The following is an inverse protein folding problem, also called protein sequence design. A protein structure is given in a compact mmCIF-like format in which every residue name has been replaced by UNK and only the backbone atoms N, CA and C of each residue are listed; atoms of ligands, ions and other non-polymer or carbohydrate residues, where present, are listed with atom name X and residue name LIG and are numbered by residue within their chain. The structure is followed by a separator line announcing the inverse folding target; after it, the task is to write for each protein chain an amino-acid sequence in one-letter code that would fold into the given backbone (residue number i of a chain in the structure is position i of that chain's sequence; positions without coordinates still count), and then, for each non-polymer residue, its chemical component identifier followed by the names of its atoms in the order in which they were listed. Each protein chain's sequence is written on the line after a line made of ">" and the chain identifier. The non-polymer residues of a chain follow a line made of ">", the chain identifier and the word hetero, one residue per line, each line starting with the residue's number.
data_IF_012233268576
#
_entry.id   IF_012233268576
#
_cell.length_a   1.000
_cell.length_b   1.000
_cell.length_c   1.000
_cell.angle_alpha   90.00
_cell.angle_beta   90.00
_cell.angle_gamma   90.00
#
_symmetry.space_group_name_H-M   'P 1'
#
loop_
_entity.id
_entity.type
_entity.pdbx_description
1 polymer ?
#
# COMPACT_ATOMS: atom_id res chain seq x y z
N UNK A 1 6.70 -54.94 1.65
CA UNK A 1 6.76 -53.25 0.55
C UNK A 1 7.62 -52.33 1.93
N UNK A 2 7.90 -51.54 1.04
CA UNK A 2 8.52 -50.44 1.91
C UNK A 2 8.07 -49.26 1.29
N UNK A 3 7.85 -48.35 2.44
CA UNK A 3 7.00 -46.82 2.20
C UNK A 3 8.05 -45.66 2.94
N UNK A 4 8.61 -45.18 1.85
CA UNK A 4 10.09 -43.98 2.07
C UNK A 4 9.48 -42.82 2.58
N UNK A 5 9.44 -41.80 3.96
CA UNK A 5 9.48 -40.74 3.79
C UNK A 5 10.77 -39.84 4.20
N UNK A 6 10.91 -38.73 4.24
CA UNK A 6 11.66 -37.82 4.50
C UNK A 6 11.97 -37.90 5.80
N UNK A 7 13.21 -37.29 6.14
CA UNK A 7 13.42 -37.30 7.94
C UNK A 7 12.67 -36.35 8.85
N UNK A 8 12.23 -35.23 8.19
CA UNK A 8 10.97 -34.02 8.70
C UNK A 8 9.79 -35.15 9.12
N UNK A 9 9.38 -36.14 8.26
CA UNK A 9 8.43 -37.05 9.20
C UNK A 9 9.03 -37.54 10.12
N UNK A 10 10.20 -37.95 10.79
CA UNK A 10 10.61 -38.83 11.77
C UNK A 10 10.15 -38.59 13.03
N UNK A 11 9.57 -37.12 13.25
CA UNK A 11 9.01 -36.55 14.47
C UNK A 11 8.05 -35.55 14.17
N UNK A 12 6.62 -36.75 14.69
CA UNK A 12 5.51 -36.34 14.57
C UNK A 12 4.67 -35.10 14.77
N UNK A 13 5.70 -34.11 15.74
CA UNK A 13 5.19 -33.42 15.85
C UNK A 13 5.64 -31.93 14.65
N UNK A 14 6.12 -32.60 13.99
CA UNK A 14 7.23 -31.67 12.94
C UNK A 14 5.92 -32.21 11.57
N UNK A 15 4.72 -32.67 11.73
CA UNK A 15 4.44 -32.83 10.70
C UNK A 15 3.04 -31.54 10.40
N UNK A 16 3.35 -31.03 9.83
CA UNK A 16 2.22 -29.81 9.67
C UNK A 16 0.56 -30.15 8.89
N UNK A 17 1.08 -31.41 8.19
CA UNK A 17 -0.05 -31.84 7.90
C UNK A 17 -1.08 -32.56 8.67
N UNK A 18 -0.49 -33.38 9.83
CA UNK A 18 -0.98 -34.11 10.81
C UNK A 18 -1.64 -35.65 10.48
N UNK A 19 -0.97 -35.63 9.10
CA UNK A 19 -1.69 -37.17 8.47
C UNK A 19 -0.37 -38.41 8.66
N UNK A 20 0.67 -38.19 9.18
CA UNK A 20 1.84 -39.38 9.16
C UNK A 20 1.07 -40.24 10.25
N UNK A 21 0.18 -40.22 11.30
CA UNK A 21 -0.41 -41.51 11.61
C UNK A 21 -1.26 -42.35 11.26
N UNK A 22 -2.34 -41.27 10.18
CA UNK A 22 -3.11 -41.83 9.68
C UNK A 22 -2.08 -43.15 8.40
N UNK A 23 -1.16 -41.97 8.22
CA UNK A 23 -0.53 -43.01 6.65
C UNK A 23 0.51 -44.23 7.12
N UNK A 24 1.05 -44.31 8.81
CA UNK A 24 1.71 -45.63 9.36
C UNK A 24 0.65 -46.51 9.27
N UNK A 25 -0.63 -46.02 9.84
CA UNK A 25 -1.97 -46.95 10.32
C UNK A 25 -2.10 -47.48 8.86
N UNK A 26 -1.66 -46.90 7.94
CA UNK A 26 -2.49 -47.42 5.94
C UNK A 26 -1.29 -48.38 5.67
N UNK A 27 -0.16 -47.83 6.30
CA UNK A 27 0.88 -48.69 5.48
C UNK A 27 1.06 -50.09 6.45
N UNK A 28 0.97 -50.08 7.65
CA UNK A 28 0.77 -51.42 8.65
C UNK A 28 -0.44 -51.88 8.42
N UNK A 29 -1.36 -51.86 7.71
CA UNK A 29 -2.58 -52.67 7.49
C UNK A 29 -1.86 -53.12 6.45
N UNK A 30 -1.90 -52.86 5.45
CA UNK A 30 -1.11 -54.12 4.41
C UNK A 30 0.30 -54.41 4.47
N UNK A 31 0.57 -54.99 5.45
CA UNK A 31 1.98 -55.83 5.97
C UNK A 31 3.42 -54.71 5.54
N UNK A 32 3.13 -53.45 5.34
CA UNK A 32 4.02 -52.87 4.83
C UNK A 32 5.27 -51.78 5.61
N UNK A 33 6.19 -51.78 5.53
CA UNK A 33 7.14 -51.39 6.58
C UNK A 33 7.41 -49.65 5.88
N UNK A 34 7.18 -48.27 7.04
CA UNK A 34 7.65 -47.48 6.73
C UNK A 34 9.26 -47.12 7.38
N UNK A 35 10.11 -46.72 6.40
CA UNK A 35 11.21 -46.30 6.60
C UNK A 35 11.51 -44.48 6.15
N UNK A 36 12.18 -44.06 7.33
CA UNK A 36 12.77 -42.24 6.69
C UNK A 36 13.86 -42.48 6.63
N UNK A 37 14.02 -41.82 5.06
CA UNK A 37 15.62 -41.45 5.03
C UNK A 37 16.10 -40.57 5.68
N UNK A 38 17.54 -40.67 5.32
CA UNK A 38 18.77 -39.56 6.40
C UNK A 38 19.41 -39.04 5.63
N UNK A 39 18.61 -38.65 4.35
CA UNK A 39 19.09 -37.28 3.66
C UNK A 39 18.74 -36.42 4.33
N UNK A 40 19.63 -34.99 4.19
CA UNK A 40 19.03 -33.78 4.35
C UNK A 40 17.88 -33.25 3.76
N UNK A 41 16.39 -33.11 4.84
CA UNK A 41 15.87 -32.28 3.51
C UNK A 41 16.04 -30.86 3.85
N UNK A 42 15.46 -30.58 2.61
CA UNK A 42 15.69 -28.69 2.42
C UNK A 42 14.63 -28.66 1.62
N UNK A 43 13.34 -27.44 2.38
CA UNK A 43 12.38 -26.65 1.70
C UNK A 43 12.61 -26.16 0.47
N UNK A 44 11.86 -26.19 -0.49
CA UNK A 44 12.84 -25.38 -1.81
C UNK A 44 12.95 -24.05 -1.61
N UNK A 45 12.47 -23.36 -0.28
CA UNK A 45 12.59 -22.15 0.34
C UNK A 45 13.94 -22.41 0.74
N UNK A 46 14.20 -23.03 1.73
CA UNK A 46 15.72 -22.95 2.56
C UNK A 46 16.68 -23.56 1.67
N UNK A 47 16.48 -23.81 0.43
CA UNK A 47 17.45 -24.79 -0.66
C UNK A 47 17.96 -23.14 -1.72
N UNK A 48 16.91 -22.38 -2.29
CA UNK A 48 16.69 -20.86 -2.63
C UNK A 48 17.47 -20.06 -1.80
N UNK A 49 17.38 -19.88 0.10
CA UNK A 49 17.62 -19.37 0.73
C UNK A 49 19.37 -19.39 0.88
N UNK A 50 19.53 -20.88 0.84
CA UNK A 50 21.39 -21.19 1.21
C UNK A 50 22.14 -21.78 0.22
N UNK A 51 21.40 -21.93 -1.09
CA UNK A 51 21.99 -21.81 -1.90
C UNK A 51 21.73 -21.45 -3.32
N UNK A 52 20.57 -20.99 -3.75
CA UNK A 52 20.50 -19.23 -4.54
C UNK A 52 20.98 -18.15 -4.21
N UNK A 53 21.73 -18.07 -4.96
CA UNK A 53 21.76 -16.55 -5.15
C UNK A 53 20.77 -15.32 -5.53
N UNK A 54 20.14 -15.51 -4.32
CA UNK A 54 18.70 -14.63 -4.71
C UNK A 54 18.73 -13.25 -4.44
N UNK A 55 19.81 -12.93 -4.11
CA UNK A 55 20.02 -11.53 -3.55
C UNK A 55 21.56 -10.67 -4.46
N UNK A 56 21.09 -9.66 -4.86
CA UNK A 56 22.68 -9.06 -5.52
C UNK A 56 23.10 -8.60 -4.27
N UNK A 57 25.00 -8.30 -4.41
CA UNK A 57 25.65 -8.06 -3.90
C UNK A 57 25.50 -7.05 -3.12
N UNK A 58 24.32 -5.91 -3.63
CA UNK A 58 24.02 -4.72 -2.96
C UNK A 58 23.07 -5.21 -1.54
N UNK A 59 22.48 -5.78 -2.18
CA UNK A 59 21.39 -6.52 -0.88
C UNK A 59 21.96 -7.36 0.17
N UNK A 60 23.06 -8.19 -0.17
CA UNK A 60 23.78 -8.81 0.77
C UNK A 60 24.42 -8.29 1.62
N UNK A 61 25.06 -6.77 0.66
CA UNK A 61 26.19 -5.94 1.73
C UNK A 61 24.64 -5.23 2.21
N UNK A 62 23.57 -4.62 2.29
CA UNK A 62 23.02 -4.21 3.10
C UNK A 62 22.58 -5.33 4.06
N UNK A 63 22.19 -6.45 3.87
CA UNK A 63 21.34 -7.02 4.91
C UNK A 63 22.34 -8.14 5.84
N UNK A 64 24.30 -8.06 5.53
CA UNK A 64 24.99 -7.98 6.48
C UNK A 64 25.42 -6.91 7.56
N UNK A 65 24.86 -5.60 6.93
CA UNK A 65 24.90 -4.47 7.50
C UNK A 65 24.37 -4.14 8.54
N UNK A 66 22.79 -4.71 8.42
CA UNK A 66 21.77 -4.61 9.33
C UNK A 66 21.88 -5.85 10.54
N UNK A 67 22.61 -6.84 9.93
CA UNK A 67 22.46 -7.99 10.90
C UNK A 67 23.34 -7.67 11.88
N UNK A 68 24.81 -6.64 11.54
CA UNK A 68 25.75 -6.45 12.45
C UNK A 68 25.12 -5.03 13.43
N UNK A 69 24.27 -4.32 13.13
CA UNK A 69 23.82 -3.08 13.52
C UNK A 69 22.97 -2.77 14.45
N UNK A 70 22.24 -4.38 14.17
CA UNK A 70 20.65 -4.42 14.90
C UNK A 70 20.39 -5.31 15.63
N UNK A 71 20.14 -5.24 16.77
CA UNK A 71 19.22 -5.90 17.32
C UNK A 71 18.03 -6.32 16.68
N UNK A 72 18.00 -7.55 16.82
CA UNK A 72 16.25 -8.11 16.35
C UNK A 72 15.47 -7.74 17.21
N UNK A 73 15.54 -7.57 18.02
CA UNK A 73 14.55 -7.76 19.54
C UNK A 73 13.98 -6.03 19.53
N UNK A 74 15.18 -5.19 19.40
CA UNK A 74 14.63 -3.60 19.51
C UNK A 74 14.41 -3.99 18.01
N UNK A 75 14.35 -4.28 16.90
CA UNK A 75 13.50 -3.78 15.81
C UNK A 75 12.44 -4.19 16.06
N UNK A 76 11.91 -5.56 16.26
CA UNK A 76 10.35 -6.04 16.92
C UNK A 76 9.55 -5.32 17.90
N UNK A 77 10.59 -4.71 18.67
CA UNK A 77 9.74 -3.69 20.18
C UNK A 77 9.26 -2.50 20.10
N UNK A 78 10.34 -1.82 18.61
CA UNK A 78 9.51 -0.98 18.05
C UNK A 78 8.70 -1.31 17.56
N UNK A 79 8.44 -1.68 16.66
CA UNK A 79 6.78 -2.19 15.85
C UNK A 79 6.03 -2.31 16.55
N UNK A 80 6.04 -3.35 17.72
CA UNK A 80 5.02 -3.35 18.77
C UNK A 80 4.52 -2.19 19.75
N UNK A 81 5.79 -1.32 19.89
CA UNK A 81 5.11 0.35 20.66
C UNK A 81 4.07 0.93 19.87
N UNK A 82 4.02 0.86 18.21
CA UNK A 82 2.91 0.99 17.10
C UNK A 82 1.92 1.26 17.86
N UNK A 83 1.63 -0.03 18.15
CA UNK A 83 0.60 -0.17 18.60
C UNK A 83 0.06 1.12 19.90
N UNK A 84 0.53 1.73 20.58
CA UNK A 84 0.46 2.58 21.13
C UNK A 84 -0.09 4.11 20.35
N UNK A 85 0.32 4.12 19.71
CA UNK A 85 0.09 5.55 18.38
C UNK A 85 -1.56 5.54 17.95
N UNK A 86 -1.60 6.93 17.75
CA UNK A 86 -3.36 7.53 17.28
C UNK A 86 -2.91 8.00 16.37
N UNK A 87 -3.42 7.36 15.41
CA UNK A 87 -3.06 7.76 13.78
C UNK A 87 -4.10 8.58 12.62
N UNK A 88 -4.36 9.63 12.58
CA UNK A 88 -4.64 10.28 11.95
C UNK A 88 -4.51 10.48 10.44
N UNK A 89 -5.08 9.84 9.33
CA UNK A 89 -4.74 9.63 8.13
C UNK A 89 -5.91 10.83 7.87
N UNK A 90 -5.26 11.05 6.42
CA UNK A 90 -6.27 12.68 5.80
C UNK A 90 -5.81 12.42 4.12
N UNK A 91 -6.71 12.48 3.45
CA UNK A 91 -6.56 12.14 2.16
C UNK A 91 -7.83 11.86 1.39
N UNK A 92 -7.83 11.05 0.55
CA UNK A 92 -8.83 10.74 -0.96
C UNK A 92 -8.77 9.17 -0.33
N UNK A 93 -10.22 8.92 -0.76
CA UNK A 93 -10.97 7.85 -0.39
C UNK A 93 -10.68 7.06 -1.98
N UNK A 94 -10.11 6.15 -2.99
CA UNK A 94 -10.44 5.71 -4.03
C UNK A 94 -11.00 4.28 -4.24
N UNK A 95 -11.68 4.11 -5.02
CA UNK A 95 -12.46 2.52 -5.18
C UNK A 95 -11.92 2.20 -6.17
N UNK A 96 -11.06 1.33 -6.23
CA UNK A 96 -10.35 0.51 -7.13
C UNK A 96 -11.18 -0.75 -8.11
N UNK A 97 -11.28 -0.71 -9.11
CA UNK A 97 -12.32 -1.87 -9.83
C UNK A 97 -11.43 -2.84 -10.66
N UNK A 98 -11.45 -4.07 -10.98
CA UNK A 98 -10.60 -4.39 -11.63
C UNK A 98 -11.91 -5.48 -12.40
N UNK A 99 -11.94 -5.33 -12.92
CA UNK A 99 -12.96 -5.90 -14.32
C UNK A 99 -12.13 -6.61 -15.26
N UNK A 100 -12.06 -8.08 -15.02
CA UNK A 100 -11.47 -8.59 -15.45
C UNK A 100 -12.31 -9.48 -17.20
N UNK A 101 -11.78 -9.10 -17.71
CA UNK A 101 -11.90 -9.42 -19.10
C UNK A 101 -11.58 -10.63 -20.64
N UNK A 102 -12.22 -11.32 -21.02
CA UNK A 102 -11.89 -11.79 -22.18
C UNK A 102 -11.98 -10.77 -23.72
N UNK A 103 -10.84 -10.87 -24.37
CA UNK A 103 -10.98 -10.32 -25.51
C UNK A 103 -11.64 -10.96 -26.56
N UNK A 104 -12.60 -10.18 -26.92
CA UNK A 104 -14.02 -10.82 -28.24
C UNK A 104 -13.40 -10.40 -29.51
N UNK A 105 -12.13 -9.57 -30.10
CA UNK A 105 -11.72 -9.08 -30.67
C UNK A 105 -11.98 -7.87 -31.41
N UNK A 106 -12.52 -7.29 -32.34
CA UNK A 106 -13.12 -6.26 -33.13
C UNK A 106 -14.98 -6.38 -33.56
N UNK A 107 -15.31 -5.50 -33.00
CA UNK A 107 -16.81 -5.36 -33.25
C UNK A 107 -17.30 -5.43 -34.52
N UNK A 108 -18.28 -5.94 -35.38
CA UNK A 108 -18.45 -6.34 -36.88
C UNK A 108 -19.03 -5.14 -37.01
N UNK A 109 -19.16 -4.45 -36.48
CA UNK A 109 -20.48 -2.76 -37.24
C UNK A 109 -19.81 -1.58 -36.57
N UNK A 110 -18.57 -1.80 -35.70
CA UNK A 110 -17.95 -0.54 -35.15
C UNK A 110 -16.55 -0.99 -35.24
N UNK A 111 -15.11 0.23 -35.19
CA UNK A 111 -13.94 0.01 -35.24
C UNK A 111 -13.80 -0.18 -33.58
N UNK A 112 -14.55 -0.96 -32.77
CA UNK A 112 -14.24 -0.92 -31.20
C UNK A 112 -14.02 -2.44 -30.92
N UNK A 113 -12.91 -1.97 -30.00
CA UNK A 113 -12.51 -3.52 -28.80
C UNK A 113 -13.67 -4.31 -28.33
N UNK A 114 -14.12 -5.26 -28.30
CA UNK A 114 -15.19 -6.15 -27.60
C UNK A 114 -14.70 -6.70 -26.61
N UNK A 115 -14.87 -6.71 -25.55
CA UNK A 115 -14.59 -7.43 -24.52
C UNK A 115 -15.75 -8.28 -23.99
N UNK A 116 -15.47 -9.40 -23.51
CA UNK A 116 -16.53 -9.86 -22.51
C UNK A 116 -16.60 -10.11 -21.07
N UNK A 117 -16.90 -9.19 -20.10
CA UNK A 117 -17.10 -8.94 -18.85
C UNK A 117 -17.04 -10.89 -17.87
N UNK A 118 -16.31 -11.25 -17.46
CA UNK A 118 -15.88 -12.34 -16.67
C UNK A 118 -16.43 -12.35 -15.12
N UNK A 119 -15.59 -11.28 -14.56
CA UNK A 119 -15.52 -10.95 -13.13
C UNK A 119 -14.87 -10.07 -12.24
N UNK A 120 -15.44 -9.27 -11.34
CA UNK A 120 -15.25 -7.65 -11.01
C UNK A 120 -14.46 -8.22 -9.73
N UNK A 121 -13.65 -7.53 -8.88
CA UNK A 121 -13.00 -7.22 -7.73
C UNK A 121 -13.16 -5.92 -7.86
N UNK A 122 -12.93 -5.53 -6.85
CA UNK A 122 -13.27 -4.39 -5.64
C UNK A 122 -12.28 -3.57 -4.49
N UNK A 123 -11.50 -2.52 -4.73
CA UNK A 123 -10.69 -2.69 -3.08
C UNK A 123 -11.53 -1.26 -2.65
N UNK A 124 -11.47 -0.59 -1.35
CA UNK A 124 -10.86 0.34 -1.06
C UNK A 124 -9.62 0.96 -0.76
N UNK A 125 -9.51 1.56 -1.17
CA UNK A 125 -7.75 2.72 -1.82
C UNK A 125 -7.61 3.89 -1.45
N UNK A 126 -6.73 4.07 -2.10
CA UNK A 126 -6.24 5.66 -1.55
C UNK A 126 -6.03 5.55 0.07
N UNK A 127 -6.39 6.82 1.00
CA UNK A 127 -6.57 6.95 2.14
C UNK A 127 -7.10 5.91 2.88
N UNK A 128 -8.26 5.14 2.07
CA UNK A 128 -8.40 3.93 3.30
C UNK A 128 -7.86 2.93 3.39
N UNK A 129 -7.01 2.29 2.23
CA UNK A 129 -5.83 1.32 1.97
C UNK A 129 -4.72 1.79 2.84
N UNK A 130 -4.27 3.09 3.32
CA UNK A 130 -3.40 3.58 4.01
C UNK A 130 -3.55 3.13 5.59
N UNK A 131 -5.50 3.95 5.80
CA UNK A 131 -5.54 3.52 6.95
C UNK A 131 -5.81 1.86 7.57
N UNK A 132 -6.37 1.31 6.56
CA UNK A 132 -6.11 -0.04 7.06
C UNK A 132 -5.12 -0.76 7.14
N UNK A 133 -4.37 -0.62 6.49
CA UNK A 133 -3.15 -1.18 6.83
C UNK A 133 -2.54 -0.67 7.90
N UNK A 134 -2.61 0.32 8.21
CA UNK A 134 -1.61 0.94 9.71
C UNK A 134 -2.60 0.26 11.34
N UNK A 135 -4.08 -0.03 10.87
CA UNK A 135 -4.87 -0.51 12.01
C UNK A 135 -4.53 -2.25 12.45
N UNK A 136 -3.47 -2.41 11.74
CA UNK A 136 -2.49 -4.13 12.00
C UNK A 136 -1.61 -3.82 12.60
N UNK A 137 -1.11 -2.39 12.77
CA UNK A 137 -0.05 -1.48 13.86
C UNK A 137 -0.04 -1.40 14.89
N UNK A 138 -1.41 0.07 14.66
CA UNK A 138 -1.72 0.64 15.39
C UNK A 138 -3.12 0.66 16.33
N UNK A 139 -2.29 0.98 17.51
CA UNK A 139 -3.89 0.88 17.95
C UNK A 139 -5.51 1.38 18.01
N UNK A 140 -5.32 3.13 17.09
CA UNK A 140 -6.52 3.67 17.04
C UNK A 140 -6.09 4.49 15.89
N UNK A 141 -6.17 4.36 14.55
CA UNK A 141 -6.39 5.60 13.40
C UNK A 141 -8.08 5.96 13.42
N UNK A 142 -7.62 7.33 12.63
CA UNK A 142 -8.98 7.96 12.20
C UNK A 142 -8.54 7.87 10.84
N UNK A 143 -9.55 8.07 9.77
CA UNK A 143 -9.45 8.34 8.51
C UNK A 143 -10.72 9.38 8.59
N UNK A 144 -9.84 10.82 7.91
CA UNK A 144 -10.97 11.85 7.43
C UNK A 144 -10.65 11.96 6.01
N UNK A 145 -11.44 11.84 5.24
CA UNK A 145 -11.31 11.35 3.79
C UNK A 145 -12.81 11.96 2.88
N UNK A 146 -13.06 11.89 1.69
CA UNK A 146 -13.93 12.56 1.01
C UNK A 146 -14.38 11.51 0.07
N UNK A 147 -15.95 11.37 -0.02
CA UNK A 147 -16.63 10.58 -0.69
C UNK A 147 -17.45 11.67 -1.46
N UNK A 148 -18.26 10.97 -2.68
CA UNK A 148 -18.84 11.69 -3.46
C UNK A 148 -20.73 12.14 -2.67
N UNK A 149 -21.00 13.07 -3.12
CA UNK A 149 -22.24 13.38 -2.96
C UNK A 149 -23.26 12.09 -2.54
N UNK A 150 -23.56 11.83 -3.43
CA UNK A 150 -24.62 10.65 -3.40
C UNK A 150 -23.93 9.50 -2.69
N UNK A 151 -23.34 9.80 -2.16
CA UNK A 151 -22.12 8.60 -1.22
C UNK A 151 -22.12 6.97 -1.60
N UNK A 152 -22.06 7.24 -3.18
CA UNK A 152 -21.73 5.70 -3.74
C UNK A 152 -20.64 4.70 -3.19
N UNK A 153 -20.61 3.54 -2.73
CA UNK A 153 -19.72 3.23 -2.58
C UNK A 153 -19.39 3.18 -0.71
N UNK A 154 -19.91 4.14 -0.16
CA UNK A 154 -19.83 4.25 1.21
C UNK A 154 -20.12 3.00 2.08
N UNK A 155 -21.13 2.69 2.02
CA UNK A 155 -21.25 1.34 2.83
C UNK A 155 -20.21 0.30 2.97
N UNK A 156 -19.73 -0.11 1.31
CA UNK A 156 -18.94 -1.08 0.96
C UNK A 156 -17.66 -0.64 1.84
N UNK A 157 -17.12 0.89 1.71
CA UNK A 157 -16.02 1.56 2.19
C UNK A 157 -16.05 1.38 3.79
N UNK A 158 -17.53 1.45 4.80
CA UNK A 158 -17.51 1.23 6.36
C UNK A 158 -17.05 -0.03 6.30
N UNK A 159 -17.64 -1.31 5.85
CA UNK A 159 -17.68 -2.70 5.60
C UNK A 159 -16.21 -3.38 4.96
N UNK A 160 -15.34 -2.24 4.45
CA UNK A 160 -14.12 -2.68 4.16
C UNK A 160 -12.83 -2.29 5.56
N UNK A 161 -13.14 -1.86 6.48
CA UNK A 161 -12.48 -0.73 7.41
C UNK A 161 -12.37 -1.74 8.63
N UNK A 162 -11.27 -2.26 9.57
CA UNK A 162 -11.32 -2.83 10.44
C UNK A 162 -11.87 -2.01 11.77
N UNK A 163 -12.51 -2.53 12.78
CA UNK A 163 -13.36 -1.83 14.13
C UNK A 163 -11.99 -1.20 15.27
N UNK A 164 -11.03 -0.87 14.26
CA UNK A 164 -10.07 -0.14 15.32
C UNK A 164 -9.73 1.60 14.52
N UNK A 165 -10.48 1.49 13.36
CA UNK A 165 -10.53 2.63 12.50
C UNK A 165 -11.91 3.82 12.33
N UNK A 166 -11.81 4.54 12.97
CA UNK A 166 -12.80 5.69 13.01
C UNK A 166 -13.21 6.35 11.67
N UNK A 167 -14.08 6.13 10.75
CA UNK A 167 -14.04 7.16 8.90
C UNK A 167 -14.68 8.34 10.21
N UNK A 168 -14.31 9.56 9.21
CA UNK A 168 -15.17 10.82 9.21
C UNK A 168 -14.89 11.04 7.42
N UNK A 169 -16.41 11.49 6.99
CA UNK A 169 -16.53 11.24 5.28
C UNK A 169 -16.87 12.66 5.40
N UNK A 170 -16.20 13.79 4.53
CA UNK A 170 -17.26 15.01 3.61
C UNK A 170 -17.36 14.23 2.30
N UNK A 171 -18.83 14.70 2.37
CA UNK A 171 -19.42 14.22 0.88
C UNK A 171 -19.06 15.65 -0.27
N UNK A 172 -18.41 15.27 -0.85
CA UNK A 172 -18.06 16.64 -2.40
C UNK A 172 -19.25 16.63 -2.96
N UNK A 173 -19.93 17.81 -3.45
CA UNK A 173 -20.72 18.13 -3.62
C UNK A 173 -20.56 18.20 -5.31
N UNK A 174 -21.33 17.99 -5.97
CA UNK A 174 -21.51 18.02 -7.48
C UNK A 174 -20.68 16.98 -7.99
N UNK A 175 -19.99 16.26 -7.18
CA UNK A 175 -19.11 15.00 -7.51
C UNK A 175 -19.39 13.35 -7.13
N UNK A 176 -18.87 12.46 -8.09
CA UNK A 176 -18.95 11.19 -7.88
C UNK A 176 -17.79 11.06 -7.04
N UNK A 177 -17.93 9.36 -5.58
CA UNK A 177 -17.02 9.10 -5.26
C UNK A 177 -16.04 8.48 -6.32
N UNK A 178 -14.48 8.62 -6.03
CA UNK A 178 -13.52 8.67 -6.70
C UNK A 178 -13.24 7.14 -7.14
N UNK A 179 -13.77 6.89 -8.56
CA UNK A 179 -13.83 5.35 -9.01
C UNK A 179 -13.04 5.20 -10.03
N UNK A 180 -11.70 4.15 -9.93
CA UNK A 180 -10.82 4.17 -11.21
C UNK A 180 -11.09 2.32 -11.58
N UNK A 181 -11.92 2.47 -12.40
CA UNK A 181 -12.69 0.92 -13.32
C UNK A 181 -11.34 0.64 -14.51
N UNK A 182 -10.54 -0.59 -14.03
CA UNK A 182 -9.38 -0.92 -14.77
C UNK A 182 -9.49 -2.18 -15.28
N UNK A 183 -10.39 -2.54 -16.98
CA UNK A 183 -10.22 -3.95 -17.67
C UNK A 183 -9.19 -4.31 -17.94
N UNK A 184 -8.78 -5.26 -17.16
CA UNK A 184 -8.10 -6.74 -17.09
C UNK A 184 -7.97 -7.52 -18.23
N UNK A 185 -7.15 -8.21 -18.99
CA UNK A 185 -7.16 -8.97 -19.47
C UNK A 185 -6.99 -10.25 -18.31
N UNK A 186 -8.07 -11.05 -18.94
CA UNK A 186 -7.96 -12.28 -17.74
C UNK A 186 -7.07 -13.58 -17.86
N UNK A 187 -6.35 -13.66 -18.84
CA UNK A 187 -5.15 -14.71 -19.23
C UNK A 187 -4.28 -14.16 -18.84
N UNK A 188 -3.66 -12.63 -19.71
CA UNK A 188 -2.14 -12.21 -19.29
C UNK A 188 -2.02 -10.82 -18.15
N UNK A 189 -3.06 -11.06 -17.57
CA UNK A 189 -3.06 -10.20 -16.07
C UNK A 189 -3.30 -8.77 -16.75
N UNK A 190 -2.87 -7.95 -18.16
CA UNK A 190 -2.24 -6.93 -18.32
C UNK A 190 -3.81 -5.99 -18.42
N UNK A 191 -3.56 -4.75 -18.26
CA UNK A 191 -4.48 -3.77 -17.75
C UNK A 191 -4.43 -3.19 -19.30
N UNK A 192 -6.37 -2.76 -20.28
CA UNK A 192 -6.35 -3.01 -21.43
C UNK A 192 -6.99 -1.64 -21.48
N UNK A 193 -7.58 -1.02 -20.59
CA UNK A 193 -8.38 0.28 -20.72
C UNK A 193 -8.18 0.56 -19.00
N UNK A 194 -8.32 1.97 -18.54
CA UNK A 194 -9.20 2.73 -17.71
C UNK A 194 -10.17 3.55 -17.93
N UNK A 195 -11.09 3.59 -16.81
CA UNK A 195 -12.16 4.23 -17.07
C UNK A 195 -12.74 5.34 -15.73
N UNK A 196 -12.36 6.40 -15.65
CA UNK A 196 -12.74 6.82 -14.29
C UNK A 196 -13.36 7.98 -14.02
N UNK A 197 -14.37 7.54 -12.87
CA UNK A 197 -15.04 8.44 -12.48
C UNK A 197 -14.74 9.56 -11.66
N UNK A 198 -14.07 10.70 -11.86
CA UNK A 198 -13.45 11.70 -10.90
C UNK A 198 -13.65 12.84 -11.16
N UNK A 199 -14.11 13.85 -10.47
CA UNK A 199 -14.04 15.13 -10.07
C UNK A 199 -12.93 15.68 -9.60
N UNK A 200 -11.79 16.54 -10.27
CA UNK A 200 -10.85 17.27 -9.93
C UNK A 200 -10.98 18.54 -9.22
N UNK A 201 -11.59 19.19 -9.78
CA UNK A 201 -12.34 20.21 -8.80
C UNK A 201 -11.64 20.40 -7.37
N UNK A 202 -11.68 21.81 -6.81
CA UNK A 202 -11.64 22.17 -5.35
C UNK A 202 -12.95 21.78 -4.94
N UNK A 203 -13.09 21.38 -3.04
CA UNK A 203 -14.19 21.18 -2.99
C UNK A 203 -14.71 22.92 -2.39
N UNK A 204 -15.94 22.95 -2.38
CA UNK A 204 -16.52 24.00 -1.99
C UNK A 204 -16.00 25.04 -0.75
N UNK A 205 -16.76 26.00 -0.80
CA UNK A 205 -16.29 26.74 0.32
C UNK A 205 -16.85 26.24 2.03
N UNK A 206 -17.95 25.60 1.57
CA UNK A 206 -19.05 24.43 3.12
C UNK A 206 -18.29 23.09 3.26
N UNK A 207 -17.68 22.48 1.87
CA UNK A 207 -16.93 21.25 2.65
C UNK A 207 -15.53 21.59 2.45
N UNK A 208 -14.72 23.03 2.58
CA UNK A 208 -13.56 23.31 2.94
C UNK A 208 -13.46 23.70 4.34
N UNK A 209 -15.08 24.00 4.87
CA UNK A 209 -15.01 24.49 6.51
C UNK A 209 -15.03 23.41 7.48
N UNK A 210 -15.63 22.32 6.79
CA UNK A 210 -16.29 21.02 7.57
C UNK A 210 -15.11 20.38 7.88
N UNK A 211 -13.98 20.28 6.18
CA UNK A 211 -12.59 20.24 6.45
C UNK A 211 -11.61 20.61 7.85
N UNK A 212 -11.52 21.71 7.54
CA UNK A 212 -10.83 22.51 8.72
C UNK A 212 -11.49 22.29 10.28
N UNK A 213 -12.76 22.38 10.17
CA UNK A 213 -12.95 21.71 11.64
C UNK A 213 -12.85 20.40 11.69
N UNK A 214 -13.28 19.69 11.22
CA UNK A 214 -12.47 18.56 11.32
C UNK A 214 -11.02 18.09 11.64
N UNK A 215 -9.92 19.16 11.07
CA UNK A 215 -8.38 19.10 11.10
C UNK A 215 -8.08 19.69 13.08
N UNK A 216 -9.11 20.80 12.71
CA UNK A 216 -8.95 21.50 13.93
C UNK A 216 -9.22 20.67 15.80
N UNK A 217 -9.90 19.87 15.15
CA UNK A 217 -10.66 18.86 16.39
C UNK A 217 -9.84 17.55 16.27
N UNK A 218 -9.79 16.88 15.35
CA UNK A 218 -8.86 15.49 15.09
C UNK A 218 -7.18 16.05 15.22
N UNK A 219 -6.72 16.67 15.08
CA UNK A 219 -4.99 16.77 15.05
C UNK A 219 -4.77 16.88 16.29
N UNK A 220 -5.06 17.67 17.32
CA UNK A 220 -4.86 17.52 19.15
C UNK A 220 -4.91 16.69 19.52
N UNK A 221 -5.78 15.36 18.90
CA UNK A 221 -6.47 14.17 19.35
C UNK A 221 -5.31 12.89 19.39
N UNK A 222 -4.62 13.55 18.13
CA UNK A 222 -2.89 12.34 17.57
C UNK A 222 -2.22 12.31 18.03
N UNK A 223 -1.09 11.43 17.30
CA UNK A 223 0.41 11.34 17.77
C UNK A 223 0.97 11.75 16.38
N UNK A 224 0.29 10.87 15.23
CA UNK A 224 0.95 11.26 13.78
C UNK A 224 -0.31 11.64 13.08
N UNK A 225 -0.11 12.48 12.14
CA UNK A 225 -0.97 12.49 10.65
C UNK A 225 0.28 12.34 9.52
N UNK A 226 -0.81 11.40 8.71
CA UNK A 226 -0.48 10.84 6.94
C UNK A 226 -1.21 11.31 6.44
N UNK A 227 -0.47 12.17 5.62
CA UNK A 227 -1.27 12.93 4.93
C UNK A 227 -1.33 12.33 3.33
N UNK A 228 -2.66 11.58 2.85
CA UNK A 228 -2.23 10.78 1.34
C UNK A 228 -2.92 11.81 0.32
N UNK A 229 -2.36 12.29 -0.77
CA UNK A 229 -2.99 13.89 -1.46
C UNK A 229 -2.76 13.33 -3.11
N UNK A 230 -3.87 12.75 -3.21
CA UNK A 230 -4.01 12.37 -4.36
C UNK A 230 -4.16 13.30 -6.04
N UNK A 231 -4.41 14.90 -5.10
CA UNK A 231 -4.86 16.22 -6.30
C UNK A 231 -6.21 15.84 -6.60
N UNK A 232 -7.51 15.24 -6.13
CA UNK A 232 -8.70 15.17 -6.81
C UNK A 232 -9.55 16.22 -5.88
N UNK A 233 -9.16 16.87 -5.45
CA UNK A 233 -9.46 18.63 -4.69
C UNK A 233 -10.09 18.21 -3.52
N UNK A 234 -9.65 17.47 -2.52
CA UNK A 234 -10.14 17.07 -1.45
C UNK A 234 -8.83 18.20 -0.35
N UNK A 235 -7.19 18.29 -0.75
CA UNK A 235 -6.80 18.91 -0.01
C UNK A 235 -6.37 20.36 -0.43
N UNK A 236 -7.29 21.54 -0.22
CA UNK A 236 -6.87 23.06 -1.14
C UNK A 236 -5.09 23.50 -0.53
N UNK A 237 -4.64 24.23 -1.29
CA UNK A 237 -3.18 24.64 -0.70
C UNK A 237 -3.21 25.47 0.50
N UNK A 238 -4.64 26.03 0.96
CA UNK A 238 -5.03 26.71 2.01
C UNK A 238 -4.71 25.01 3.23
N UNK A 239 -5.17 24.00 2.83
CA UNK A 239 -5.83 23.38 3.89
C UNK A 239 -3.75 22.67 4.17
N UNK A 240 -3.39 22.36 3.14
CA UNK A 240 -1.67 22.15 3.15
C UNK A 240 -0.80 22.83 4.14
N UNK A 241 -1.50 23.84 3.43
CA UNK A 241 -0.17 25.25 4.89
C UNK A 241 -1.30 25.27 5.61
N UNK A 242 -1.93 24.90 6.57
CA UNK A 242 -2.60 24.96 7.65
C UNK A 242 -2.39 23.61 8.14
N UNK A 243 -2.21 22.50 7.56
CA UNK A 243 -1.75 21.02 8.15
C UNK A 243 -0.03 21.04 8.52
N UNK A 244 0.68 21.94 7.70
CA UNK A 244 1.94 21.91 7.61
C UNK A 244 2.77 23.02 8.96
N UNK A 245 1.65 23.87 9.57
CA UNK A 245 1.94 25.12 10.22
C UNK A 245 1.21 23.53 11.85
N UNK A 246 0.96 22.55 11.78
CA UNK A 246 0.78 22.01 12.90
C UNK A 246 1.87 21.55 13.64
N UNK A 247 1.99 21.49 15.23
CA UNK A 247 3.01 20.94 15.76
C UNK A 247 3.17 19.53 16.14
N UNK A 248 2.70 19.23 15.32
CA UNK A 248 2.64 17.60 15.43
C UNK A 248 3.38 16.25 13.95
N UNK A 249 3.88 15.45 14.52
CA UNK A 249 4.55 14.86 13.49
C UNK A 249 3.88 14.69 12.47
N UNK A 250 4.37 14.73 10.99
CA UNK A 250 3.54 15.11 10.01
C UNK A 250 4.18 14.19 8.51
N UNK A 251 3.85 13.40 8.24
CA UNK A 251 3.89 12.57 6.96
C UNK A 251 3.46 12.84 5.68
N UNK A 252 3.75 13.20 4.65
CA UNK A 252 3.36 13.45 3.56
C UNK A 252 3.60 12.24 2.45
N UNK A 253 2.62 12.17 1.76
CA UNK A 253 2.50 11.57 0.48
C UNK A 253 1.87 11.90 -0.44
N UNK A 254 1.66 12.74 -1.43
CA UNK A 254 1.62 13.53 -2.89
C UNK A 254 1.68 13.11 -4.37
N UNK A 255 0.50 12.26 -4.71
CA UNK A 255 0.65 11.87 -5.67
C UNK A 255 0.82 12.13 -7.05
N UNK A 256 1.02 12.35 -7.96
CA UNK A 256 0.81 12.14 -9.40
C UNK A 256 0.58 11.69 -10.11
N UNK A 257 -0.43 12.20 -11.28
CA UNK A 257 -1.41 11.06 -11.87
C UNK A 257 -1.82 11.31 -13.16
N UNK A 258 -2.15 10.58 -14.06
CA UNK A 258 -2.39 11.32 -15.37
C UNK A 258 -3.63 12.20 -15.27
N UNK A 259 -4.44 12.96 -14.33
CA UNK A 259 -5.10 13.38 -14.45
C UNK A 259 -4.97 14.67 -14.19
N UNK A 260 -3.69 14.93 -12.71
CA UNK A 260 -3.52 15.86 -11.91
C UNK A 260 -1.31 16.54 -12.82
N UNK A 261 -1.60 15.69 -13.39
CA UNK A 261 -0.25 16.27 -13.83
C UNK A 261 0.29 17.70 -14.53
N UNK A 262 1.10 18.20 -13.68
CA UNK A 262 1.61 19.58 -14.06
C UNK A 262 0.58 20.18 -13.30
N UNK A 263 -0.39 20.15 -12.94
CA UNK A 263 -1.08 20.42 -11.50
C UNK A 263 -1.28 20.54 -10.23
N UNK A 264 -1.08 19.34 -10.12
CA UNK A 264 -0.87 18.93 -8.54
C UNK A 264 1.05 19.10 -8.45
N UNK A 265 1.27 19.36 -7.17
CA UNK A 265 2.69 19.04 -6.47
C UNK A 265 2.59 19.56 -5.06
N UNK A 266 3.51 18.59 -4.49
CA UNK A 266 3.79 18.39 -3.30
C UNK A 266 4.56 19.76 -2.28
N UNK A 267 4.39 20.66 -3.65
CA UNK A 267 5.21 21.78 -2.38
C UNK A 267 4.12 23.01 -2.38
N UNK A 268 2.86 22.61 -1.79
CA UNK A 268 1.88 23.05 -1.62
C UNK A 268 2.16 23.03 0.29
N UNK A 269 3.04 21.89 0.55
CA UNK A 269 3.72 21.90 1.87
C UNK A 269 4.82 22.14 2.02
N UNK A 270 4.87 22.53 3.66
CA UNK A 270 6.23 22.35 4.02
C UNK A 270 6.51 22.41 5.67
N UNK A 271 7.35 22.26 5.93
CA UNK A 271 7.60 21.74 7.27
C UNK A 271 7.67 20.43 7.51
N UNK A 272 7.77 19.04 6.68
CA UNK A 272 7.23 18.12 6.58
C UNK A 272 8.34 17.19 7.80
N UNK A 273 7.79 16.62 8.49
CA UNK A 273 8.87 15.32 9.17
C UNK A 273 9.14 14.39 8.67
N UNK A 274 8.33 13.81 7.73
CA UNK A 274 8.48 12.79 6.73
C UNK A 274 7.76 12.45 5.41
N UNK A 275 8.48 13.17 4.28
CA UNK A 275 7.54 12.62 2.96
C UNK A 275 8.15 11.27 2.24
N UNK A 276 6.94 10.60 1.56
CA UNK A 276 7.36 9.52 0.88
C UNK A 276 6.91 9.47 -0.73
N UNK A 277 7.76 9.71 -1.54
CA UNK A 277 7.69 10.01 -2.89
C UNK A 277 8.35 8.70 -4.01
N UNK A 278 7.72 8.55 -5.26
CA UNK A 278 8.64 7.87 -6.14
C UNK A 278 9.40 8.61 -6.72
N UNK A 279 10.59 7.67 -7.32
CA UNK A 279 11.95 8.65 -8.38
C UNK A 279 11.25 9.41 -9.27
N UNK A 280 9.96 9.00 -9.68
CA UNK A 280 9.54 9.57 -11.33
C UNK A 280 8.48 10.77 -10.97
N UNK A 281 7.93 10.75 -9.46
CA UNK A 281 7.52 12.00 -8.72
C UNK A 281 8.52 12.86 -8.55
N UNK A 282 9.36 12.95 -7.71
CA UNK A 282 10.70 13.34 -7.20
C UNK A 282 11.14 14.26 -8.91
N UNK A 283 11.88 13.12 -9.51
CA UNK A 283 12.09 13.96 -10.88
C UNK A 283 10.95 15.01 -11.41
N UNK A 284 9.64 14.69 -11.28
CA UNK A 284 8.63 15.42 -12.10
C UNK A 284 8.19 17.04 -11.10
N UNK A 285 8.31 17.07 -9.77
CA UNK A 285 8.38 17.84 -9.33
C UNK A 285 9.07 18.65 -9.37
N UNK A 286 10.71 18.34 -9.35
CA UNK A 286 11.69 18.93 -9.79
C UNK A 286 12.38 19.74 -11.33
N UNK A 287 11.10 19.11 -12.07
CA UNK A 287 11.65 18.83 -13.39
C UNK A 287 12.82 18.81 -14.09
N UNK A 288 13.85 17.49 -13.15
CA UNK A 288 15.29 17.01 -13.82
C UNK A 288 15.10 15.93 -13.96
N UNK A 289 15.79 15.43 -15.34
CA UNK A 289 15.02 13.78 -15.31
C UNK A 289 16.68 13.27 -15.39
N UNK A 290 17.54 14.35 -15.19
CA UNK A 290 18.94 13.48 -15.74
C UNK A 290 20.04 13.18 -14.60
N UNK A 291 19.88 14.38 -13.22
CA UNK A 291 20.68 14.64 -12.01
C UNK A 291 20.60 13.10 -11.43
N UNK A 292 21.29 12.87 -10.61
CA UNK A 292 21.62 11.80 -9.47
C UNK A 292 20.58 12.03 -8.38
N UNK A 293 19.93 10.99 -7.76
CA UNK A 293 18.81 10.97 -7.06
C UNK A 293 18.78 11.66 -6.07
N UNK A 294 20.54 10.96 -5.26
CA UNK A 294 21.09 12.07 -3.78
C UNK A 294 20.45 13.43 -4.08
N UNK A 295 21.13 13.98 -5.57
CA UNK A 295 21.28 15.88 -5.58
C UNK A 295 19.60 15.89 -5.47
N UNK A 296 18.81 15.46 -5.98
CA UNK A 296 17.36 15.81 -6.09
C UNK A 296 17.00 16.04 -5.14
N UNK A 297 16.53 14.32 -4.21
CA UNK A 297 16.41 14.74 -2.64
C UNK A 297 16.99 15.47 -1.55
N UNK A 298 18.48 15.98 -1.96
CA UNK A 298 18.78 17.36 -1.14
C UNK A 298 18.36 18.16 -1.57
N UNK A 299 17.83 18.94 -3.05
CA UNK A 299 17.50 19.71 -3.01
C UNK A 299 15.43 19.90 -2.85
N UNK A 300 14.97 18.97 -2.87
CA UNK A 300 13.43 18.88 -2.35
C UNK A 300 13.51 18.86 -0.77
N UNK A 301 14.51 18.10 -0.32
CA UNK A 301 14.63 18.18 1.24
C UNK A 301 14.56 19.56 1.70
N UNK A 302 15.77 20.69 1.07
CA UNK A 302 16.09 22.29 1.30
C UNK A 302 14.89 22.61 1.06
N UNK A 303 14.31 22.87 -0.26
CA UNK A 303 13.16 23.56 -0.66
C UNK A 303 12.05 23.33 0.39
N UNK A 304 11.62 22.23 1.09
CA UNK A 304 10.03 21.86 1.55
C UNK A 304 10.55 21.75 3.16
N UNK A 305 11.59 21.80 3.59
CA UNK A 305 11.96 21.55 5.31
C UNK A 305 11.64 20.47 5.43
N UNK A 306 12.04 19.14 4.23
CA UNK A 306 11.09 18.26 4.89
C UNK A 306 12.66 17.47 5.95
N UNK A 307 12.61 16.95 6.72
CA UNK A 307 13.46 16.35 7.99
C UNK A 307 14.07 14.63 7.52
N UNK A 308 12.83 14.11 6.86
CA UNK A 308 13.10 12.81 6.34
C UNK A 308 12.70 12.50 4.88
N UNK A 309 13.21 11.99 4.32
CA UNK A 309 12.84 11.78 2.72
C UNK A 309 12.98 10.30 2.53
N UNK A 310 12.03 9.64 2.09
CA UNK A 310 12.24 8.35 1.68
C UNK A 310 11.46 8.36 0.09
N UNK A 311 12.31 7.91 -1.00
CA UNK A 311 12.41 7.64 -2.35
C UNK A 311 12.24 6.24 -2.57
N UNK A 312 11.14 5.69 -3.07
CA UNK A 312 11.11 4.53 -3.93
C UNK A 312 11.21 4.58 -5.18
N UNK A 313 12.15 3.27 -5.46
CA UNK A 313 12.79 3.07 -6.64
C UNK A 313 12.08 1.81 -7.58
N UNK A 314 11.28 0.82 -7.49
CA UNK A 314 10.90 -0.21 -8.00
C UNK A 314 11.71 -0.59 -7.09
N UNK A 315 11.82 -1.83 -8.32
CA UNK A 315 13.10 -3.22 -8.29
C UNK A 315 14.47 -2.51 -7.64
N UNK A 316 14.60 -1.09 -7.96
CA UNK A 316 15.86 -1.02 -6.76
C UNK A 316 15.60 -0.12 -5.58
N UNK A 317 14.46 -0.59 -4.90
CA UNK A 317 14.15 -0.66 -3.80
C UNK A 317 14.00 0.68 -3.08
N UNK A 318 13.93 1.58 -2.12
CA UNK A 318 14.30 2.71 -1.68
C UNK A 318 15.99 3.49 -0.65
N UNK A 319 15.43 4.95 -1.19
CA UNK A 319 16.85 5.33 -0.36
C UNK A 319 15.83 6.46 0.62
N UNK A 320 16.64 6.37 2.06
CA UNK A 320 15.77 7.50 2.77
C UNK A 320 17.53 8.43 3.01
N UNK A 321 16.90 9.68 3.19
CA UNK A 321 18.16 10.80 3.00
C UNK A 321 17.30 11.59 4.17
#
# INVERSE_FOLDING_TARGET
>A
DVYCKGPDYKDHSDDITGKIDDEEEAVKSVDGEIRYTEDITFSSSSLLNKFGDVYNDSQKSFIQKMLNSQDFDKIKSKVDNLQNLKVLVVGETIIDQYVFCEALGKSGKEPVLVLRDLNMEQYAGGAAAIARHLSDFCGTVSLLSMLGEKKEHEDFVIESLPANIEPYFIYKDEAPTITKKRYVDYISKSKSLGVYSINDSQMNGENQNQLHAYLDDLIPKHDLVIVSDYGHGFLSKKTAQNISKQSIFTTLNAQINAANIGFHTMNNYNNIDCAIINEAELRHELRDRESNVDLLMKELTKSMHIKNLVVTRGNNGAILF
#
